data_IF_304609472346
#
_entry.id   IF_304609472346
#
_cell.length_a   1.000
_cell.length_b   1.000
_cell.length_c   1.000
_cell.angle_alpha   90.00
_cell.angle_beta   90.00
_cell.angle_gamma   90.00
#
_symmetry.space_group_name_H-M   'P 1'
#
loop_
_entity.id
_entity.type
_entity.pdbx_description
1 polymer ?
#
# COMPACT_ATOMS: atom_id res chain seq x y z
N UNK A 1 -20.39 -17.46 -34.95
CA UNK A 1 -21.36 -16.84 -34.73
C UNK A 1 -21.64 -16.30 -32.94
N UNK A 2 -21.33 -15.33 -32.72
CA UNK A 2 -22.17 -13.98 -32.28
C UNK A 2 -23.36 -13.96 -30.82
N UNK A 3 -22.88 -13.80 -30.26
CA UNK A 3 -23.48 -12.82 -29.64
C UNK A 3 -22.64 -11.66 -28.43
N UNK A 4 -22.13 -10.86 -29.19
CA UNK A 4 -21.52 -9.81 -27.69
C UNK A 4 -22.49 -8.40 -27.66
N UNK A 5 -22.43 -8.40 -26.02
CA UNK A 5 -23.21 -7.55 -25.84
C UNK A 5 -22.26 -5.71 -25.58
N UNK A 6 -22.85 -4.99 -26.76
CA UNK A 6 -22.32 -3.77 -26.20
C UNK A 6 -22.78 -2.93 -25.54
N UNK A 7 -22.12 -2.15 -24.53
CA UNK A 7 -22.85 -0.97 -23.92
C UNK A 7 -22.07 -0.02 -24.07
N UNK A 8 -22.71 0.91 -24.94
CA UNK A 8 -21.85 2.61 -25.02
C UNK A 8 -22.69 3.28 -24.03
N UNK A 9 -22.10 4.18 -23.42
CA UNK A 9 -22.69 5.67 -23.03
C UNK A 9 -21.22 6.39 -22.91
N UNK A 10 -21.69 7.66 -23.84
CA UNK A 10 -21.18 8.72 -23.88
C UNK A 10 -19.93 9.32 -23.18
N UNK A 11 -19.07 9.79 -24.40
CA UNK A 11 -18.22 11.02 -24.60
C UNK A 11 -18.74 11.88 -23.40
N UNK A 12 -17.83 12.63 -22.78
CA UNK A 12 -17.52 14.01 -22.31
C UNK A 12 -16.16 14.30 -22.79
N UNK A 13 -16.12 15.17 -23.51
CA UNK A 13 -15.25 15.24 -24.01
C UNK A 13 -13.50 16.01 -23.28
N UNK A 14 -12.55 16.27 -23.85
CA UNK A 14 -11.35 16.47 -23.18
C UNK A 14 -11.49 17.79 -22.63
N UNK A 15 -10.30 17.90 -21.53
CA UNK A 15 -9.54 18.90 -21.19
C UNK A 15 -8.29 18.02 -20.72
N UNK A 16 -7.53 18.15 -21.77
CA UNK A 16 -5.85 18.32 -21.15
C UNK A 16 -5.56 19.38 -20.29
N UNK A 17 -5.36 19.55 -19.03
CA UNK A 17 -4.45 19.95 -18.65
C UNK A 17 -2.96 19.50 -18.26
N UNK A 18 -2.27 20.37 -18.65
CA UNK A 18 -0.84 19.91 -18.01
C UNK A 18 -0.54 19.85 -16.81
N UNK A 19 -0.13 19.04 -16.53
CA UNK A 19 0.49 18.71 -15.28
C UNK A 19 1.74 19.23 -15.16
N UNK A 20 1.21 20.62 -14.06
CA UNK A 20 1.88 21.54 -13.31
C UNK A 20 2.92 20.54 -12.24
N UNK A 21 4.27 20.68 -12.08
CA UNK A 21 5.17 20.36 -10.59
C UNK A 21 4.08 20.92 -9.80
N UNK A 22 3.86 20.12 -8.76
CA UNK A 22 3.18 20.67 -7.26
C UNK A 22 3.92 22.02 -7.18
N UNK A 23 3.39 22.94 -6.87
CA UNK A 23 4.46 24.11 -6.11
C UNK A 23 3.89 23.84 -4.51
N UNK A 24 5.02 23.51 -3.61
CA UNK A 24 4.50 23.13 -2.47
C UNK A 24 4.15 24.58 -1.56
N UNK A 25 2.88 25.00 -1.29
CA UNK A 25 2.22 25.97 -1.06
C UNK A 25 1.90 25.69 0.52
N UNK A 26 1.84 26.30 1.44
CA UNK A 26 2.08 25.74 2.84
C UNK A 26 0.31 26.00 3.16
N UNK A 27 -0.34 25.10 3.33
CA UNK A 27 -1.79 24.54 3.56
C UNK A 27 -1.87 25.20 5.05
N UNK A 28 -2.01 26.74 5.10
CA UNK A 28 -2.64 27.43 5.99
C UNK A 28 -3.87 26.62 6.40
N UNK A 29 -4.49 26.21 7.05
CA UNK A 29 -5.84 25.82 7.97
C UNK A 29 -6.13 24.21 8.44
N UNK A 30 -6.01 24.49 9.28
CA UNK A 30 -6.82 23.75 10.15
C UNK A 30 -8.11 23.75 9.93
N UNK A 31 -8.91 23.48 8.75
CA UNK A 31 -10.50 23.20 8.64
C UNK A 31 -10.85 22.17 10.02
N UNK A 32 -11.30 22.65 10.83
CA UNK A 32 -12.44 22.21 11.52
C UNK A 32 -12.78 20.34 10.89
N UNK A 33 -12.08 19.20 11.77
CA UNK A 33 -12.96 18.21 11.54
C UNK A 33 -14.35 18.42 11.25
N UNK A 34 -15.26 18.53 10.38
CA UNK A 34 -16.51 18.45 10.85
C UNK A 34 -16.58 17.18 11.29
N UNK A 35 -16.90 16.35 12.43
CA UNK A 35 -17.73 15.10 12.91
C UNK A 35 -18.23 14.22 12.09
N UNK A 36 -17.62 13.86 11.27
CA UNK A 36 -18.17 12.58 9.73
C UNK A 36 -18.83 11.71 10.46
N UNK A 37 -20.36 11.55 10.65
CA UNK A 37 -21.33 10.55 10.93
C UNK A 37 -21.27 9.47 10.56
N UNK A 38 -20.50 8.87 11.36
CA UNK A 38 -20.55 7.46 10.06
C UNK A 38 -21.67 6.44 9.78
N UNK A 39 -22.22 6.16 8.82
CA UNK A 39 -24.00 5.38 8.78
C UNK A 39 -23.40 4.53 8.42
N UNK A 40 -23.91 3.26 8.62
CA UNK A 40 -23.61 2.06 8.01
C UNK A 40 -24.62 0.96 8.86
N UNK A 41 -24.21 -0.48 8.76
CA UNK A 41 -24.66 -1.21 9.54
C UNK A 41 -24.07 -2.37 9.80
N UNK A 42 -22.56 -2.41 8.93
CA UNK A 42 -21.59 -2.93 9.03
C UNK A 42 -20.53 -2.03 9.17
N UNK A 43 -19.69 -1.60 9.74
CA UNK A 43 -18.37 -0.77 9.60
C UNK A 43 -17.20 -1.25 10.15
N UNK A 44 -16.05 -1.05 9.03
CA UNK A 44 -14.80 -1.88 9.08
C UNK A 44 -13.61 -0.37 9.28
N UNK A 45 -13.43 -0.32 10.23
CA UNK A 45 -12.15 0.50 10.79
C UNK A 45 -10.66 -0.24 10.64
N UNK A 46 -10.12 0.17 9.71
CA UNK A 46 -8.54 0.13 9.61
C UNK A 46 -7.55 1.15 9.94
N UNK A 47 -6.83 0.97 10.86
CA UNK A 47 -5.98 2.29 11.13
C UNK A 47 -4.69 1.78 10.59
N UNK A 48 -4.10 3.54 10.51
CA UNK A 48 -2.84 3.91 9.75
C UNK A 48 -1.75 3.23 10.13
N UNK A 49 -1.73 3.11 11.36
CA UNK A 49 -0.57 2.11 11.97
C UNK A 49 -0.72 0.95 11.61
N UNK A 50 -1.91 0.01 11.62
CA UNK A 50 -1.87 -1.28 11.25
C UNK A 50 -1.60 -2.04 9.40
N UNK A 51 -1.75 -0.55 8.67
CA UNK A 51 -1.56 -0.30 7.61
C UNK A 51 0.08 -0.17 7.23
N UNK A 52 0.21 0.79 8.02
CA UNK A 52 2.05 1.03 8.28
C UNK A 52 2.89 -0.20 8.34
N UNK A 53 2.22 -1.02 9.42
CA UNK A 53 3.03 -2.39 10.11
C UNK A 53 2.94 -3.41 8.50
N UNK A 54 1.57 -3.52 7.92
CA UNK A 54 1.51 -4.35 6.79
C UNK A 54 2.23 -3.81 5.45
N UNK A 55 2.33 -2.31 5.36
CA UNK A 55 2.76 -1.82 4.04
C UNK A 55 3.96 -1.32 4.07
N UNK A 56 4.50 -0.45 4.86
CA UNK A 56 5.43 -0.14 5.39
C UNK A 56 6.62 -0.87 5.76
N UNK A 57 7.74 -1.35 4.73
CA UNK A 57 9.09 -2.17 5.02
C UNK A 57 10.33 -1.63 4.25
N UNK A 58 10.98 -1.86 4.85
CA UNK A 58 12.28 -1.25 4.00
C UNK A 58 12.94 -1.98 2.97
N UNK A 59 12.98 -1.20 1.91
CA UNK A 59 14.14 -1.95 0.79
C UNK A 59 15.34 -2.05 1.60
N UNK A 60 16.05 -3.02 1.01
CA UNK A 60 17.53 -3.08 1.29
C UNK A 60 17.91 -4.03 0.04
N UNK A 61 18.30 -3.30 -0.86
CA UNK A 61 18.23 -4.47 -2.55
C UNK A 61 19.98 -4.08 -2.87
N UNK A 62 20.45 -5.03 -3.46
CA UNK A 62 22.10 -5.26 -4.08
C UNK A 62 21.65 -5.75 -5.24
N UNK A 63 22.07 -5.14 -5.92
CA UNK A 63 21.54 -5.50 -8.16
C UNK A 63 22.75 -5.12 -8.60
N UNK A 64 23.09 -6.38 -9.30
CA UNK A 64 23.83 -6.23 -10.18
C UNK A 64 23.63 -5.15 -11.49
N UNK A 65 24.57 -4.30 -12.30
CA UNK A 65 24.56 -2.82 -12.53
C UNK A 65 24.78 -3.77 -13.76
N UNK A 66 24.15 -3.59 -15.50
CA UNK A 66 24.60 -4.08 -16.46
C UNK A 66 24.39 -3.33 -17.16
N UNK A 67 24.74 -1.73 -17.80
CA UNK A 67 23.83 -0.88 -18.90
C UNK A 67 24.97 -0.13 -19.72
N UNK A 68 24.44 0.49 -20.76
CA UNK A 68 24.66 0.97 -21.38
C UNK A 68 24.55 2.73 -21.56
N UNK A 69 25.96 2.89 -21.25
CA UNK A 69 25.54 4.68 -21.14
C UNK A 69 26.34 5.31 -22.17
N UNK A 70 25.85 6.59 -23.00
CA UNK A 70 26.68 6.88 -24.24
C UNK A 70 27.72 5.73 -24.96
N UNK A 71 27.18 4.37 -25.68
CA UNK A 71 27.97 3.32 -25.96
C UNK A 71 28.71 2.67 -25.43
N UNK A 72 29.12 3.08 -24.20
CA UNK A 72 29.94 2.68 -23.35
C UNK A 72 29.07 1.22 -21.99
N UNK A 73 29.39 0.14 -21.90
CA UNK A 73 28.69 -0.79 -21.22
C UNK A 73 29.82 -0.56 -19.57
N UNK A 74 28.84 -0.14 -19.23
CA UNK A 74 29.04 0.23 -17.59
C UNK A 74 28.41 -0.92 -16.77
N UNK A 75 29.11 -1.55 -16.05
CA UNK A 75 28.84 -3.05 -15.21
C UNK A 75 29.34 -2.84 -14.16
N UNK A 76 28.92 -3.18 -13.05
CA UNK A 76 29.01 -3.07 -11.57
C UNK A 76 28.05 -3.42 -10.32
N UNK A 77 27.99 -2.81 -9.05
CA UNK A 77 26.82 -3.09 -7.97
C UNK A 77 26.08 -1.60 -8.15
N UNK A 78 24.97 -1.29 -7.60
CA UNK A 78 24.12 -0.94 -6.70
C UNK A 78 23.67 -1.72 -5.47
N UNK A 79 23.25 -0.84 -4.59
CA UNK A 79 22.89 -0.70 -3.28
C UNK A 79 21.51 0.14 -3.10
N UNK A 80 20.42 -0.02 -3.14
CA UNK A 80 19.28 0.55 -3.06
C UNK A 80 18.73 0.02 -1.53
N UNK A 81 18.49 1.20 -1.30
CA UNK A 81 17.97 1.56 0.63
C UNK A 81 16.50 2.60 0.48
N UNK A 82 15.62 2.17 0.87
CA UNK A 82 14.66 2.90 1.05
C UNK A 82 13.69 2.64 2.15
N UNK A 83 12.55 3.86 2.70
CA UNK A 83 11.31 3.22 3.62
C UNK A 83 9.97 3.19 3.11
N UNK A 84 9.15 2.66 3.30
CA UNK A 84 7.55 3.13 2.46
C UNK A 84 7.02 3.68 3.80
N UNK A 85 6.18 4.42 3.99
CA UNK A 85 5.07 5.04 4.10
C UNK A 85 3.76 4.90 3.79
N UNK A 86 2.85 4.89 4.94
CA UNK A 86 1.90 5.08 4.65
C UNK A 86 0.65 6.24 4.82
N UNK A 87 0.27 7.52 3.59
CA UNK A 87 -0.12 8.59 4.23
C UNK A 87 -1.84 8.65 3.85
N UNK A 88 -2.72 8.18 4.65
CA UNK A 88 -3.96 7.92 4.51
C UNK A 88 -4.38 9.74 4.17
N UNK A 89 -5.15 9.90 2.92
CA UNK A 89 -5.69 11.13 2.37
C UNK A 89 -7.04 11.11 2.82
N UNK A 90 -7.80 11.99 3.24
CA UNK A 90 -9.02 12.17 3.87
C UNK A 90 -9.78 12.58 2.55
N UNK A 91 -10.98 11.45 2.37
CA UNK A 91 -11.74 11.62 1.79
C UNK A 91 -13.17 11.14 1.30
N UNK A 92 -14.17 11.64 1.38
CA UNK A 92 -15.56 11.50 1.60
C UNK A 92 -15.88 10.49 0.97
N UNK A 93 -15.64 10.20 -0.36
CA UNK A 93 -16.41 9.44 -1.38
C UNK A 93 -15.40 8.10 -1.86
N UNK A 94 -14.51 8.06 -1.10
CA UNK A 94 -12.98 7.12 -1.58
C UNK A 94 -11.90 6.38 -0.71
N UNK A 95 -11.88 5.20 -0.17
CA UNK A 95 -10.75 4.94 0.73
C UNK A 95 -10.00 4.40 -0.17
N UNK A 96 -9.52 5.55 -0.44
CA UNK A 96 -7.54 5.79 -1.11
C UNK A 96 -6.97 5.93 0.12
N UNK A 97 -5.82 5.63 0.25
CA UNK A 97 -4.41 5.89 0.63
C UNK A 97 -3.21 5.94 -0.04
N UNK A 98 -2.18 6.75 0.69
CA UNK A 98 -0.88 6.81 -0.82
C UNK A 98 0.15 5.61 0.14
N UNK A 99 0.94 4.98 -0.73
CA UNK A 99 2.13 4.78 -0.10
C UNK A 99 3.16 5.49 -0.84
N UNK A 100 3.98 6.28 0.39
CA UNK A 100 5.00 6.85 -0.29
C UNK A 100 6.41 5.97 0.28
N UNK A 101 7.15 5.73 -0.85
CA UNK A 101 8.38 5.13 -0.57
C UNK A 101 9.44 6.49 -0.95
N UNK A 102 10.16 6.49 0.17
CA UNK A 102 11.69 7.42 -0.14
C UNK A 102 12.89 6.53 -0.12
N UNK A 103 13.79 6.99 -1.16
CA UNK A 103 14.77 6.07 -1.23
C UNK A 103 16.30 6.79 -1.24
N UNK A 104 17.66 5.69 -1.25
CA UNK A 104 18.85 5.78 -2.12
C UNK A 104 19.05 4.92 -2.74
N UNK A 105 19.50 5.18 -4.18
CA UNK A 105 20.52 4.34 -4.81
C UNK A 105 21.91 4.42 -5.37
N UNK A 106 22.57 3.97 -4.29
CA UNK A 106 24.17 4.25 -4.61
C UNK A 106 24.74 3.03 -5.82
N UNK A 107 25.29 3.41 -6.91
CA UNK A 107 26.16 2.74 -7.93
C UNK A 107 27.80 3.03 -7.93
N UNK A 108 28.31 1.84 -7.94
CA UNK A 108 29.23 1.41 -8.58
C UNK A 108 29.61 0.76 -9.65
N UNK A 109 30.11 1.76 -10.63
CA UNK A 109 30.38 1.03 -12.24
C UNK A 109 31.84 1.18 -12.46
N UNK A 110 32.25 -0.21 -13.31
CA UNK A 110 33.14 0.60 -14.51
C UNK A 110 32.73 0.35 -16.30
N UNK A 111 33.10 1.49 -16.33
CA UNK A 111 33.01 1.29 -18.46
C UNK A 111 34.28 0.98 -19.05
N UNK A 112 33.82 0.63 -20.21
CA UNK A 112 35.07 0.46 -20.83
C UNK A 112 34.83 0.83 -22.56
N UNK A 113 35.74 1.74 -22.87
CA UNK A 113 35.42 2.51 -24.55
C UNK A 113 36.79 2.31 -25.25
N UNK A 114 37.40 1.35 -26.21
CA UNK A 114 38.16 1.15 -26.39
C UNK A 114 39.35 1.15 -25.49
N UNK A 115 40.47 1.91 -25.65
CA UNK A 115 41.50 1.64 -23.91
C UNK A 115 40.85 2.78 -23.11
N UNK A 116 40.39 2.81 -23.01
CA UNK A 116 39.30 3.76 -21.87
C UNK A 116 38.98 2.91 -20.82
N UNK A 117 39.92 3.45 -19.85
CA UNK A 117 39.05 2.78 -18.48
C UNK A 117 38.03 3.57 -17.77
N UNK A 118 36.82 3.81 -17.68
CA UNK A 118 36.22 4.85 -16.59
C UNK A 118 35.33 3.91 -15.56
N UNK A 119 35.95 5.22 -14.50
CA UNK A 119 35.51 4.22 -12.56
C UNK A 119 34.75 5.25 -12.63
N UNK A 120 33.15 5.13 -11.86
CA UNK A 120 31.91 6.00 -11.95
C UNK A 120 31.38 5.76 -10.53
N UNK A 121 30.53 6.49 -9.97
CA UNK A 121 29.79 6.46 -8.75
C UNK A 121 28.42 7.53 -9.22
N UNK A 122 27.69 6.73 -8.26
CA UNK A 122 26.45 7.36 -9.07
C UNK A 122 25.36 7.56 -7.49
N UNK A 123 24.72 8.32 -6.96
CA UNK A 123 23.89 8.38 -6.29
C UNK A 123 22.56 9.09 -6.42
N UNK A 124 21.77 8.29 -6.47
CA UNK A 124 20.49 8.74 -6.54
C UNK A 124 19.18 8.72 -5.63
N UNK A 125 18.94 9.80 -5.35
CA UNK A 125 17.89 10.68 -4.24
C UNK A 125 16.81 9.75 -5.02
N UNK A 126 15.48 9.37 -4.40
CA UNK A 126 14.27 9.00 -5.21
C UNK A 126 13.17 8.98 -4.05
N UNK A 127 11.41 9.21 -4.78
CA UNK A 127 10.32 9.01 -4.07
C UNK A 127 9.28 9.18 -4.79
N UNK A 128 9.03 7.49 -4.53
CA UNK A 128 7.95 6.81 -5.07
C UNK A 128 6.75 7.13 -4.80
N UNK A 129 5.66 7.89 -4.88
CA UNK A 129 3.82 7.49 -4.60
C UNK A 129 3.20 6.74 -5.13
N UNK A 130 2.85 5.93 -4.39
CA UNK A 130 1.71 4.87 -5.24
C UNK A 130 0.77 5.09 -4.66
N UNK A 131 -0.74 5.11 -5.44
CA UNK A 131 -2.39 5.43 -5.11
C UNK A 131 -2.62 3.76 -4.87
N UNK A 132 -3.44 3.63 -3.60
CA UNK A 132 -4.01 2.44 -3.30
C UNK A 132 -5.89 2.47 -2.67
N UNK A 133 -6.62 2.11 -4.00
CA UNK A 133 -7.56 2.32 -3.50
C UNK A 133 -8.90 1.08 -3.05
N UNK A 134 -9.21 0.72 -1.93
CA UNK A 134 -10.54 -0.26 -2.05
C UNK A 134 -11.26 -0.44 -2.79
N UNK A 135 -11.60 -1.53 -3.83
CA UNK A 135 -12.49 -1.26 -4.65
C UNK A 135 -13.64 -2.61 -4.75
N UNK A 136 -14.71 -2.31 -4.10
CA UNK A 136 -15.06 -3.74 -4.35
C UNK A 136 -15.26 -4.94 -3.31
N UNK A 137 -14.72 -4.70 -2.29
CA UNK A 137 -14.01 -5.79 -1.48
C UNK A 137 -12.67 -6.22 -1.78
N UNK A 138 -11.68 -5.23 -2.60
CA UNK A 138 -10.44 -5.39 -2.40
C UNK A 138 -9.40 -4.31 -2.79
N UNK A 139 -8.30 -4.46 -2.26
CA UNK A 139 -7.80 -3.48 -2.38
C UNK A 139 -6.57 -3.63 -3.80
N UNK A 140 -6.71 -2.38 -4.58
CA UNK A 140 -6.71 -2.37 -6.08
C UNK A 140 -5.30 -1.08 -6.41
N UNK A 141 -4.43 -1.38 -6.46
CA UNK A 141 -3.43 -0.47 -6.97
C UNK A 141 -3.42 0.76 -8.26
N UNK A 142 -2.81 1.93 -8.77
CA UNK A 142 -2.37 2.26 -9.40
C UNK A 142 -1.03 2.14 -9.71
N UNK A 143 -0.81 2.61 -11.50
CA UNK A 143 0.79 3.06 -11.59
C UNK A 143 1.61 3.83 -10.48
N UNK A 144 2.93 3.43 -10.05
CA UNK A 144 3.21 4.58 -9.06
C UNK A 144 4.00 5.91 -9.39
N UNK A 145 3.56 6.67 -9.13
CA UNK A 145 4.76 8.16 -10.08
C UNK A 145 6.07 7.98 -9.47
N UNK A 146 7.25 8.18 -9.48
CA UNK A 146 8.86 8.95 -8.76
C UNK A 146 9.10 9.83 -9.54
N UNK A 147 9.95 10.39 -8.37
CA UNK A 147 10.39 12.06 -8.45
C UNK A 147 12.10 11.38 -8.31
N UNK A 148 13.18 11.65 -8.95
CA UNK A 148 13.98 11.15 -8.80
C UNK A 148 15.11 12.13 -9.31
N UNK A 149 16.75 12.38 -8.15
CA UNK A 149 17.39 13.18 -8.67
C UNK A 149 18.53 12.57 -8.28
N UNK A 150 19.73 12.48 -9.44
CA UNK A 150 20.47 11.46 -9.88
C UNK A 150 22.36 12.29 -9.70
N UNK A 151 23.18 12.37 -8.99
CA UNK A 151 24.48 12.76 -8.73
C UNK A 151 25.26 11.56 -9.72
N UNK A 152 26.13 11.74 -10.69
CA UNK A 152 27.35 10.87 -11.30
C UNK A 152 28.82 12.00 -10.78
N UNK A 153 29.28 10.94 -10.22
CA UNK A 153 30.55 11.70 -10.09
C UNK A 153 31.06 9.94 -10.53
N UNK A 154 32.52 10.63 -11.56
CA UNK A 154 33.86 9.93 -12.58
C UNK A 154 34.80 10.01 -11.03
N UNK A 155 35.21 8.75 -10.59
CA UNK A 155 36.19 8.63 -9.85
C UNK A 155 37.54 8.54 -10.48
N UNK A 156 37.57 7.80 -11.67
CA UNK A 156 38.54 7.86 -12.37
C UNK A 156 38.73 7.27 -13.71
N UNK A 157 39.83 7.69 -14.40
CA UNK A 157 40.09 7.44 -15.76
C UNK A 157 41.48 6.75 -16.25
N UNK A 158 41.08 5.73 -16.23
CA UNK A 158 42.62 4.62 -16.82
C UNK A 158 42.74 4.88 -18.14
N UNK A 159 43.82 3.88 -18.63
CA UNK A 159 43.74 3.13 -19.80
C UNK A 159 44.51 1.65 -19.95
N UNK A 160 43.96 1.24 -21.05
CA UNK A 160 44.46 -0.73 -20.77
C UNK A 160 45.90 -0.48 -21.75
N UNK A 161 46.34 0.68 -22.04
CA UNK A 161 47.86 0.94 -23.21
C UNK A 161 48.44 1.41 -22.39
N UNK A 162 49.99 0.90 -22.09
CA UNK A 162 50.85 1.36 -21.42
C UNK A 162 51.52 2.70 -22.09
N UNK A 163 52.55 3.64 -20.88
CA UNK A 163 53.01 4.79 -21.51
C UNK A 163 52.57 5.86 -22.09
N UNK A 164 53.54 6.55 -23.17
CA UNK A 164 52.81 7.44 -23.75
C UNK A 164 51.29 7.76 -23.89
N UNK A 165 51.26 6.61 -25.01
CA UNK A 165 49.58 6.22 -25.53
C UNK A 165 48.57 5.82 -24.36
N UNK A 166 49.11 5.74 -23.11
CA UNK A 166 47.80 5.31 -22.15
C UNK A 166 47.83 6.85 -21.19
N UNK A 167 49.27 7.80 -21.42
CA UNK A 167 49.02 9.16 -21.20
C UNK A 167 47.81 9.53 -21.80
N UNK A 168 48.28 9.85 -23.05
CA UNK A 168 47.24 10.35 -24.27
C UNK A 168 45.42 10.11 -23.98
N UNK A 169 45.25 9.02 -23.92
CA UNK A 169 44.35 8.42 -23.98
C UNK A 169 43.49 8.65 -22.58
N UNK A 170 43.94 8.45 -21.26
CA UNK A 170 44.07 9.31 -19.92
C UNK A 170 43.14 10.99 -20.04
N UNK A 171 44.09 11.43 -20.64
CA UNK A 171 43.79 13.26 -21.33
C UNK A 171 42.76 13.20 -22.33
N UNK A 172 42.53 12.72 -22.99
CA UNK A 172 41.25 12.53 -23.92
C UNK A 172 40.06 11.99 -23.17
N UNK A 173 40.08 10.68 -22.91
CA UNK A 173 39.09 10.72 -21.80
C UNK A 173 38.27 11.18 -20.96
N UNK A 174 39.22 11.66 -20.10
CA UNK A 174 39.32 12.46 -19.36
C UNK A 174 38.28 13.52 -19.25
N UNK A 175 38.64 14.65 -20.58
CA UNK A 175 37.80 15.76 -21.16
C UNK A 175 36.35 15.21 -21.38
N UNK A 176 36.65 14.05 -22.81
CA UNK A 176 35.60 13.44 -23.05
C UNK A 176 34.16 13.14 -22.01
N UNK A 177 34.83 12.09 -20.96
CA UNK A 177 33.79 12.19 -19.57
C UNK A 177 33.32 13.78 -18.81
N UNK A 178 34.41 14.50 -18.86
CA UNK A 178 33.77 16.02 -18.37
C UNK A 178 32.56 16.45 -19.43
N UNK A 179 32.62 16.65 -20.43
CA UNK A 179 32.06 17.28 -21.78
C UNK A 179 30.69 16.28 -21.64
N UNK A 180 30.32 15.35 -21.62
CA UNK A 180 29.49 14.19 -21.50
C UNK A 180 28.82 14.12 -20.06
N UNK A 181 28.91 14.44 -18.94
CA UNK A 181 28.59 14.22 -17.30
C UNK A 181 27.47 14.36 -17.75
N UNK A 182 26.54 15.49 -17.97
CA UNK A 182 25.36 16.06 -17.76
C UNK A 182 24.45 14.72 -18.44
N UNK A 183 24.65 14.64 -19.34
CA UNK A 183 24.09 13.74 -20.70
C UNK A 183 24.30 11.82 -19.75
N UNK A 184 25.03 11.93 -19.62
CA UNK A 184 25.55 10.57 -18.84
C UNK A 184 24.48 10.48 -16.94
N UNK A 185 24.44 11.34 -16.57
CA UNK A 185 23.85 11.67 -15.49
C UNK A 185 22.35 11.56 -15.95
N UNK A 186 21.65 12.21 -16.90
CA UNK A 186 20.22 12.09 -17.33
C UNK A 186 19.93 10.82 -17.45
N UNK A 187 21.28 10.30 -18.37
CA UNK A 187 20.41 8.50 -18.66
C UNK A 187 20.63 7.53 -17.63
N UNK A 188 21.73 7.64 -16.86
CA UNK A 188 21.88 7.19 -15.52
C UNK A 188 20.36 7.70 -14.58
N UNK A 189 20.08 8.03 -14.54
CA UNK A 189 18.96 9.19 -13.87
C UNK A 189 17.76 8.18 -14.38
N UNK A 190 17.05 8.20 -15.73
CA UNK A 190 16.03 7.93 -15.86
C UNK A 190 16.26 6.19 -15.95
N UNK A 191 17.40 5.70 -16.59
CA UNK A 191 16.84 4.29 -16.04
C UNK A 191 17.05 3.73 -14.59
N UNK A 192 17.71 4.49 -13.75
CA UNK A 192 17.79 3.92 -12.59
C UNK A 192 16.17 4.35 -11.70
N UNK A 193 15.38 5.31 -12.44
CA UNK A 193 14.49 5.68 -11.70
C UNK A 193 13.04 4.63 -12.32
N UNK A 194 13.59 4.09 -13.79
CA UNK A 194 12.67 2.87 -14.02
C UNK A 194 12.99 1.71 -13.37
N UNK A 195 13.92 1.00 -12.97
CA UNK A 195 14.18 0.26 -12.34
C UNK A 195 13.46 0.53 -11.03
N UNK A 196 13.78 1.40 -10.16
CA UNK A 196 13.39 1.77 -8.95
C UNK A 196 11.88 1.66 -8.89
N UNK A 197 11.25 2.03 -10.00
CA UNK A 197 9.88 2.72 -9.83
C UNK A 197 8.92 0.76 -10.30
N UNK A 198 9.73 0.13 -10.76
CA UNK A 198 9.67 -1.38 -11.09
C UNK A 198 9.66 -2.34 -9.90
N UNK A 199 10.64 -1.87 -9.44
CA UNK A 199 10.81 -2.59 -8.02
C UNK A 199 9.65 -2.28 -7.02
N UNK A 200 9.49 -0.78 -7.14
CA UNK A 200 8.62 -0.77 -5.52
C UNK A 200 7.15 -0.76 -6.01
N UNK A 201 6.75 -0.85 -7.46
CA UNK A 201 5.50 -1.67 -8.15
C UNK A 201 5.16 -3.03 -7.33
N UNK A 202 6.32 -3.62 -7.87
CA UNK A 202 6.39 -5.55 -7.55
C UNK A 202 6.00 -5.59 -6.53
N UNK A 203 7.00 -4.97 -5.51
CA UNK A 203 7.16 -5.14 -3.90
C UNK A 203 6.00 -4.72 -3.55
N UNK A 204 4.86 -3.57 -3.89
CA UNK A 204 3.61 -2.93 -3.30
C UNK A 204 2.43 -3.82 -3.71
N UNK A 205 2.80 -4.20 -4.45
CA UNK A 205 1.48 -4.92 -5.51
C UNK A 205 1.33 -6.35 -4.79
N UNK A 206 2.93 -7.12 -4.80
CA UNK A 206 2.76 -8.16 -4.11
C UNK A 206 2.39 -8.34 -2.78
N UNK A 207 2.11 -7.27 -1.73
CA UNK A 207 1.78 -6.97 -0.24
C UNK A 207 0.66 -6.69 -0.31
N UNK A 208 -0.04 -5.91 -1.27
CA UNK A 208 -1.63 -5.41 -1.61
C UNK A 208 -1.94 -6.77 -1.96
N UNK A 209 -1.92 -8.03 -2.43
CA UNK A 209 -2.07 -9.07 -3.46
C UNK A 209 -2.15 -10.21 -2.07
N UNK A 210 -1.31 -10.62 -1.21
CA UNK A 210 -1.09 -10.86 0.36
C UNK A 210 -2.82 -10.52 1.21
N UNK A 211 -2.62 -9.10 1.33
CA UNK A 211 -3.45 -8.34 1.96
C UNK A 211 -4.95 -8.74 1.23
N UNK A 212 -4.87 -8.97 0.24
CA UNK A 212 -6.22 -9.21 -0.16
C UNK A 212 -6.89 -10.44 0.07
N UNK A 213 -5.32 -11.62 -0.24
CA UNK A 213 -5.57 -13.11 -0.24
C UNK A 213 -5.99 -12.95 1.87
N UNK A 214 -5.32 -12.25 2.56
CA UNK A 214 -5.80 -12.69 4.23
C UNK A 214 -7.16 -12.08 4.76
N UNK A 215 -7.90 -10.93 3.90
CA UNK A 215 -8.86 -10.77 3.69
C UNK A 215 -10.02 -11.91 3.43
N UNK A 216 -10.32 -12.07 2.03
CA UNK A 216 -10.40 -13.64 1.37
C UNK A 216 -10.43 -14.55 2.69
N UNK A 217 -9.33 -15.10 3.20
CA UNK A 217 -9.40 -15.95 4.04
C UNK A 217 -10.14 -15.68 5.09
N UNK A 218 -10.95 -15.10 5.52
CA UNK A 218 -11.89 -14.75 6.62
C UNK A 218 -12.86 -15.39 6.54
N UNK A 219 -13.46 -16.31 6.69
CA UNK A 219 -15.13 -17.17 6.72
C UNK A 219 -15.78 -15.72 7.38
N UNK A 220 -15.48 -15.40 8.10
CA UNK A 220 -16.74 -14.27 8.97
C UNK A 220 -16.69 -13.14 7.35
N UNK A 221 -15.81 -12.49 6.91
CA UNK A 221 -15.97 -11.40 5.74
C UNK A 221 -16.71 -12.12 4.87
N UNK A 222 -16.68 -13.67 4.42
CA UNK A 222 -17.09 -14.81 2.88
C UNK A 222 -18.58 -14.26 3.45
N UNK A 223 -19.03 -14.68 4.84
CA UNK A 223 -20.36 -14.47 4.81
C UNK A 223 -21.28 -13.12 5.37
N UNK A 224 -20.16 -11.86 5.88
CA UNK A 224 -20.95 -10.68 6.23
C UNK A 224 -20.52 -10.11 4.72
N UNK A 225 -19.78 -10.23 3.60
CA UNK A 225 -19.68 -9.66 2.58
C UNK A 225 -20.61 -9.76 1.49
N UNK A 226 -21.06 -10.72 1.23
CA UNK A 226 -22.70 -11.11 0.31
C UNK A 226 -23.95 -10.50 1.33
N UNK A 227 -23.93 -10.54 2.31
CA UNK A 227 -25.00 -9.73 2.72
C UNK A 227 -24.98 -8.32 2.62
N UNK A 228 -23.77 -7.11 2.30
CA UNK A 228 -23.41 -5.71 2.11
C UNK A 228 -23.98 -5.83 0.41
N UNK A 229 -24.20 -5.33 0.03
CA UNK A 229 -24.79 -4.37 -1.05
C UNK A 229 -23.29 -3.48 -1.23
N UNK A 230 -22.66 -4.32 -2.30
CA UNK A 230 -21.12 -3.35 -2.57
C UNK A 230 -21.43 -2.38 -3.31
N UNK A 231 -22.28 -2.04 -3.81
CA UNK A 231 -22.48 -1.35 -4.91
C UNK A 231 -23.30 0.07 -3.78
N UNK A 232 -23.60 -0.49 -2.46
CA UNK A 232 -24.00 0.85 -1.60
C UNK A 232 -22.72 0.64 -0.56
N UNK A 233 -21.79 0.25 -0.33
CA UNK A 233 -20.41 0.31 0.43
C UNK A 233 -20.31 1.96 0.59
N UNK A 234 -20.33 3.01 1.46
CA UNK A 234 -19.35 3.92 1.68
C UNK A 234 -18.36 4.01 2.38
N UNK A 235 -17.30 4.39 1.57
CA UNK A 235 -15.58 4.73 1.89
C UNK A 235 -15.59 6.28 2.46
N UNK A 236 -14.66 5.89 3.22
CA UNK A 236 -14.19 7.26 3.75
C UNK A 236 -12.86 7.22 4.32
N UNK A 237 -11.81 8.06 4.37
CA UNK A 237 -10.40 8.06 4.65
C UNK A 237 -10.47 9.15 5.64
N UNK A 238 -9.64 8.90 7.33
CA UNK A 238 -9.63 10.01 7.59
C UNK A 238 -8.14 10.56 7.54
N UNK A 239 -7.71 11.20 8.62
CA UNK A 239 -5.92 11.64 8.86
C UNK A 239 -5.54 10.03 9.26
N UNK A 240 -6.27 9.05 10.14
CA UNK A 240 -5.28 7.77 11.11
C UNK A 240 -5.59 6.75 10.86
N UNK A 241 -7.57 6.83 10.00
CA UNK A 241 -8.09 5.66 9.55
C UNK A 241 -8.96 5.56 8.62
N UNK A 242 -8.96 4.04 7.97
CA UNK A 242 -9.78 4.02 6.62
C UNK A 242 -11.18 3.66 7.22
N UNK A 243 -12.30 3.91 6.76
CA UNK A 243 -13.58 3.32 6.76
C UNK A 243 -14.35 2.75 5.97
N UNK A 244 -14.89 1.65 5.89
CA UNK A 244 -15.54 0.87 4.69
C UNK A 244 -17.09 0.53 5.46
N UNK A 245 -18.26 1.55 5.50
CA UNK A 245 -19.36 1.54 5.68
C UNK A 245 -19.85 1.11 4.75
N UNK A 246 -21.31 -0.61 5.24
CA UNK A 246 -21.64 -1.03 4.46
C UNK A 246 -23.14 -0.66 4.82
N UNK A 247 -24.12 -0.19 3.59
CA UNK A 247 -25.32 0.08 4.02
C UNK A 247 -26.23 -1.72 3.49
N UNK A 248 -26.69 -2.29 4.42
CA UNK A 248 -27.75 -3.79 4.04
C UNK A 248 -28.75 -3.65 2.56
N UNK A 249 -28.77 -4.28 2.27
CA UNK A 249 -29.76 -4.32 0.70
C UNK A 249 -31.06 -3.97 0.77
N UNK A 250 -31.54 -3.69 1.83
CA UNK A 250 -32.55 -2.80 1.62
C UNK A 250 -32.57 -1.29 2.91
N UNK A 251 -31.79 -1.09 3.29
CA UNK A 251 -31.51 0.10 4.06
C UNK A 251 -31.31 1.44 3.50
N UNK A 252 -32.34 2.09 3.21
CA UNK A 252 -32.45 3.22 2.85
C UNK A 252 -31.41 4.57 3.69
N UNK A 253 -31.17 4.05 5.22
CA UNK A 253 -30.48 5.22 5.98
C UNK A 253 -29.92 4.52 6.95
N UNK A 254 -28.45 4.74 6.58
CA UNK A 254 -27.61 3.55 7.31
C UNK A 254 -28.06 4.19 9.09
N UNK A 255 -27.30 3.76 10.10
CA UNK A 255 -27.57 3.91 11.53
C UNK A 255 -26.00 4.61 11.85
N UNK A 256 -25.93 5.47 12.72
CA UNK A 256 -25.08 6.21 12.98
C UNK A 256 -24.39 5.35 13.91
N UNK A 257 -22.92 5.07 13.90
CA UNK A 257 -22.11 3.86 14.50
C UNK A 257 -21.42 5.18 15.76
N UNK A 258 -21.28 4.73 16.72
CA UNK A 258 -20.59 5.20 17.67
C UNK A 258 -19.22 5.55 17.81
N UNK A 259 -18.20 5.45 16.62
CA UNK A 259 -16.73 4.91 16.47
C UNK A 259 -16.00 6.08 17.35
N UNK A 260 -16.53 7.12 18.21
CA UNK A 260 -15.38 8.14 19.15
C UNK A 260 -16.08 7.36 20.70
N UNK A 261 -16.63 6.31 20.93
CA UNK A 261 -17.10 6.06 21.93
C UNK A 261 -16.40 4.95 22.85
N UNK A 262 -15.48 4.44 21.83
CA UNK A 262 -14.52 3.47 21.93
C UNK A 262 -12.58 3.97 21.40
N UNK A 263 -11.89 4.12 22.18
CA UNK A 263 -10.24 4.51 21.60
C UNK A 263 -9.95 3.16 20.46
N UNK A 264 -9.57 3.46 19.06
CA UNK A 264 -9.06 3.15 18.10
C UNK A 264 -8.05 1.85 18.11
N UNK A 265 -8.76 0.59 17.86
CA UNK A 265 -7.56 -0.09 17.33
C UNK A 265 -7.17 -0.86 16.40
N UNK A 266 -5.85 -1.23 16.09
CA UNK A 266 -5.61 -1.63 14.68
C UNK A 266 -6.66 -2.16 13.73
N UNK A 267 -7.34 -2.69 13.92
CA UNK A 267 -8.98 -3.16 12.81
C UNK A 267 -9.77 -3.65 13.74
N UNK A 268 -11.14 -3.26 13.51
CA UNK A 268 -12.08 -3.56 14.16
C UNK A 268 -13.12 -2.99 12.80
N UNK A 269 -14.29 -3.98 13.61
CA UNK A 269 -15.52 -4.77 12.55
C UNK A 269 -16.94 -4.63 13.54
N UNK A 270 -17.33 -3.48 13.58
CA UNK A 270 -18.50 -3.03 13.62
C UNK A 270 -19.73 -3.61 13.15
N UNK A 271 -20.38 -4.34 13.88
CA UNK A 271 -21.88 -4.54 13.54
C UNK A 271 -23.14 -4.01 14.12
N UNK A 272 -24.22 -3.92 13.58
CA UNK A 272 -25.64 -3.56 14.03
C UNK A 272 -26.21 -4.43 14.39
N UNK A 273 -26.88 -4.85 15.50
CA UNK A 273 -27.32 -5.92 16.13
C UNK A 273 -29.11 -5.97 14.77
N UNK A 274 -29.65 -5.15 14.12
CA UNK A 274 -30.42 -5.65 13.32
C UNK A 274 -30.06 -5.93 12.24
N UNK A 275 -28.84 -6.45 12.21
CA UNK A 275 -28.34 -6.93 10.42
C UNK A 275 -28.27 -8.72 11.05
N UNK A 276 -27.96 -9.32 12.27
CA UNK A 276 -28.58 -10.45 12.91
C UNK A 276 -30.08 -10.72 13.40
N UNK A 277 -30.60 -9.88 12.82
CA UNK A 277 -32.47 -9.79 13.58
C UNK A 277 -32.39 -9.98 14.56
N UNK A 278 -31.25 -8.71 15.64
CA UNK A 278 -31.91 -9.39 17.25
C UNK A 278 -32.14 -7.82 17.62
N UNK A 279 -33.38 -7.52 18.45
CA UNK A 279 -34.19 -6.43 18.91
C UNK A 279 -33.31 -5.58 19.89
N UNK A 280 -32.49 -6.24 20.44
CA UNK A 280 -31.69 -5.94 21.93
C UNK A 280 -30.79 -7.36 21.91
N UNK A 281 -29.39 -6.82 21.79
CA UNK A 281 -28.56 -7.34 22.15
C UNK A 281 -27.79 -7.55 23.89
N UNK A 282 -28.46 -8.82 24.71
CA UNK A 282 -28.01 -9.20 25.55
C UNK A 282 -26.65 -10.13 25.61
N UNK A 283 -25.38 -9.69 25.33
CA UNK A 283 -24.11 -10.67 25.74
C UNK A 283 -24.04 -11.18 26.69
N UNK A 284 -23.60 -12.61 26.53
CA UNK A 284 -23.04 -13.38 27.63
C UNK A 284 -21.92 -12.65 28.03
N UNK A 285 -21.83 -12.14 29.38
CA UNK A 285 -21.02 -12.29 30.16
C UNK A 285 -19.92 -13.07 30.59
N UNK A 286 -18.84 -14.18 29.75
CA UNK A 286 -17.72 -13.65 29.23
C UNK A 286 -17.60 -13.70 27.96
N UNK A 287 -16.72 -12.89 27.32
CA UNK A 287 -16.00 -12.80 26.11
C UNK A 287 -15.77 -14.58 25.51
N UNK A 288 -15.22 -15.40 25.96
CA UNK A 288 -15.43 -16.59 25.42
C UNK A 288 -16.53 -17.21 24.84
N UNK A 289 -18.22 -16.88 25.46
CA UNK A 289 -18.78 -17.18 25.34
C UNK A 289 -19.79 -16.06 24.30
N UNK A 290 -19.19 -15.39 24.49
CA UNK A 290 -19.47 -13.83 23.00
C UNK A 290 -18.89 -14.81 21.57
N UNK A 291 -18.03 -14.88 21.62
CA UNK A 291 -17.66 -15.49 20.05
C UNK A 291 -18.38 -17.01 19.86
N UNK A 292 -18.64 -17.92 21.24
CA UNK A 292 -19.35 -18.53 20.78
C UNK A 292 -20.45 -18.51 20.07
N UNK A 293 -21.57 -17.85 21.12
CA UNK A 293 -23.01 -17.12 20.60
C UNK A 293 -22.73 -16.56 19.26
N UNK A 294 -22.12 -15.25 19.24
CA UNK A 294 -21.74 -14.79 17.55
C UNK A 294 -21.42 -15.48 16.27
N UNK A 295 -20.86 -16.69 16.69
CA UNK A 295 -20.61 -17.87 15.35
C UNK A 295 -21.81 -18.81 15.08
N UNK A 296 -22.57 -18.91 16.56
CA UNK A 296 -23.97 -19.83 16.69
C UNK A 296 -25.06 -18.56 15.68
N UNK A 297 -25.39 -17.31 16.17
CA UNK A 297 -26.04 -16.41 15.55
C UNK A 297 -26.08 -16.37 14.21
N UNK A 298 -24.50 -16.41 13.55
CA UNK A 298 -23.63 -16.64 12.08
C UNK A 298 -24.75 -17.32 11.27
N UNK A 299 -24.46 -18.96 12.27
CA UNK A 299 -24.51 -20.45 11.55
C UNK A 299 -26.23 -20.55 11.49
N UNK A 300 -27.23 -19.36 12.27
CA UNK A 300 -28.40 -19.37 12.00
C UNK A 300 -29.13 -18.76 10.99
N UNK A 301 -28.15 -17.62 10.56
CA UNK A 301 -28.90 -16.81 9.38
C UNK A 301 -29.18 -17.93 7.67
N UNK A 302 -30.08 -17.78 7.96
CA UNK A 302 -30.32 -18.57 6.02
C UNK A 302 -29.93 -17.52 4.78
N UNK A 303 -28.62 -17.87 4.65
CA UNK A 303 -27.96 -16.63 3.90
C UNK A 303 -28.21 -17.40 2.19
N UNK A 304 -28.71 -16.81 1.15
CA UNK A 304 -29.01 -16.93 -0.05
C UNK A 304 -27.89 -17.78 -0.31
N UNK A 305 -28.42 -19.26 -0.98
CA UNK A 305 -27.10 -20.32 -0.94
C UNK A 305 -26.25 -19.17 -2.45
N UNK A 306 -25.26 -18.88 -2.45
CA UNK A 306 -24.66 -18.41 -3.37
C UNK A 306 -23.85 -18.79 -4.16
N UNK A 307 -24.18 -19.29 -5.61
CA UNK A 307 -23.54 -20.18 -6.32
C UNK A 307 -22.28 -19.08 -6.89
N UNK A 308 -21.42 -19.68 -5.53
CA UNK A 308 -19.76 -19.38 -6.03
C UNK A 308 -18.90 -20.05 -6.90
N UNK A 309 -18.14 -19.72 -7.61
CA UNK A 309 -17.53 -21.09 -8.38
C UNK A 309 -16.73 -21.41 -7.35
N UNK A 310 -16.33 -22.93 -7.75
CA UNK A 310 -15.20 -24.14 -7.19
C UNK A 310 -14.02 -23.10 -7.11
N UNK A 311 -13.36 -21.92 -6.58
CA UNK A 311 -12.12 -21.36 -6.59
C UNK A 311 -11.26 -23.19 -5.50
N UNK A 312 -10.66 -23.91 -6.26
CA UNK A 312 -9.22 -24.30 -5.78
C UNK A 312 -8.76 -23.27 -5.23
N UNK A 313 -8.99 -23.69 -2.78
CA UNK A 313 -8.49 -23.07 -2.45
C UNK A 313 -6.99 -23.93 -1.92
N UNK A 314 -5.84 -22.20 -2.37
CA UNK A 314 -4.60 -22.61 -1.93
C UNK A 314 -4.78 -23.67 -0.64
N UNK A 315 -3.13 -24.57 -0.11
CA UNK A 315 -3.43 -25.15 0.76
C UNK A 315 -2.96 -24.14 1.42
N UNK A 316 -3.99 -22.96 2.62
CA UNK A 316 -3.44 -22.52 3.46
C UNK A 316 -3.29 -23.15 5.29
N UNK A 317 -2.30 -22.74 5.15
CA UNK A 317 -1.87 -23.80 6.82
C UNK A 317 -3.48 -23.15 7.93
N UNK A 318 -3.48 -24.32 8.36
CA UNK A 318 -4.62 -24.66 9.80
C UNK A 318 -4.08 -22.92 10.53
N UNK A 319 -5.43 -21.70 10.21
CA UNK A 319 -4.72 -20.28 10.60
C UNK A 319 -5.38 -20.36 12.60
N UNK A 320 -4.32 -19.81 12.88
CA UNK A 320 -4.94 -19.59 14.55
C UNK A 320 -5.95 -18.59 14.05
N UNK A 321 -7.30 -18.51 14.69
CA UNK A 321 -8.00 -17.60 15.01
C UNK A 321 -7.37 -16.47 16.18
N UNK A 322 -6.74 -15.40 15.49
CA UNK A 322 -6.11 -14.41 16.50
C UNK A 322 -7.16 -14.14 17.32
N UNK A 323 -6.86 -13.90 18.08
CA UNK A 323 -7.84 -13.87 19.41
C UNK A 323 -8.49 -12.46 19.45
N UNK A 324 -9.81 -12.56 18.96
CA UNK A 324 -10.62 -11.33 18.69
C UNK A 324 -11.43 -10.61 20.00
N UNK A 325 -11.37 -9.80 20.81
CA UNK A 325 -12.01 -8.91 21.41
C UNK A 325 -13.52 -8.67 20.82
N UNK A 326 -14.66 -8.50 21.83
CA UNK A 326 -15.97 -8.54 21.51
C UNK A 326 -16.15 -8.14 22.25
N UNK A 327 -16.21 -6.46 22.14
CA UNK A 327 -17.46 -5.83 22.88
C UNK A 327 -18.89 -5.31 22.67
N UNK A 328 -19.75 -4.67 23.44
CA UNK A 328 -21.36 -4.24 22.73
C UNK A 328 -20.98 -2.77 23.28
N UNK A 329 -21.47 -1.83 22.18
CA UNK A 329 -21.22 -0.30 22.29
C UNK A 329 -22.82 0.25 21.81
N UNK A 330 -23.83 0.39 22.62
CA UNK A 330 -25.16 0.67 22.25
C UNK A 330 -25.42 -0.79 21.97
N UNK A 331 -26.18 -0.48 20.30
CA UNK A 331 -26.36 -1.89 19.39
C UNK A 331 -25.62 -1.81 18.30
N UNK A 332 -24.09 -1.78 18.67
CA UNK A 332 -23.15 -2.53 17.72
C UNK A 332 -22.27 -3.52 18.72
N UNK A 333 -21.92 -4.67 17.85
CA UNK A 333 -21.11 -5.44 18.69
C UNK A 333 -19.92 -5.54 17.82
N UNK A 334 -18.53 -4.89 18.33
CA UNK A 334 -17.70 -4.70 17.96
C UNK A 334 -16.09 -5.85 18.04
N UNK A 335 -15.79 -5.94 17.25
CA UNK A 335 -14.89 -7.32 17.13
C UNK A 335 -13.61 -6.41 16.86
N UNK A 336 -12.63 -6.55 17.69
CA UNK A 336 -11.32 -5.77 17.85
C UNK A 336 -10.41 -6.46 17.51
N UNK A 337 -8.89 -6.23 17.27
CA UNK A 337 -7.73 -7.23 17.40
C UNK A 337 -7.24 -7.05 18.38
N UNK A 338 -6.60 -8.01 19.25
CA UNK A 338 -5.94 -7.80 20.43
C UNK A 338 -4.66 -7.43 19.44
N UNK A 339 -4.28 -6.62 20.60
CA UNK A 339 -3.01 -5.89 20.23
C UNK A 339 -1.65 -7.16 20.65
N UNK A 340 -0.89 -7.60 19.72
CA UNK A 340 -0.17 -8.68 20.60
C UNK A 340 1.05 -8.05 21.00
N UNK A 341 1.11 -7.25 21.22
CA UNK A 341 2.22 -6.08 21.87
C UNK A 341 1.92 -5.77 23.49
N UNK A 342 1.03 -6.16 23.81
CA UNK A 342 0.30 -5.72 25.59
C UNK A 342 0.98 -6.50 26.35
N UNK A 343 0.68 -7.73 25.93
CA UNK A 343 1.56 -8.86 26.74
C UNK A 343 3.05 -8.74 27.13
N UNK A 344 3.87 -8.22 26.44
CA UNK A 344 5.33 -8.12 26.49
C UNK A 344 5.91 -7.30 28.04
N UNK A 345 5.24 -6.58 28.05
CA UNK A 345 5.86 -5.75 29.06
C UNK A 345 5.10 -6.11 30.78
N UNK A 346 4.23 -7.02 30.60
CA UNK A 346 3.79 -7.17 32.37
C UNK A 346 4.87 -8.43 32.82
N UNK A 347 5.45 -9.02 31.76
CA UNK A 347 6.64 -10.07 32.15
C UNK A 347 7.52 -9.98 32.77
N UNK A 348 8.58 -8.16 32.49
CA UNK A 348 9.49 -8.22 33.08
C UNK A 348 9.81 -7.10 34.48
N UNK A 349 8.48 -7.21 35.25
CA UNK A 349 8.46 -6.48 36.38
C UNK A 349 8.24 -8.07 37.60
N UNK A 350 8.27 -8.90 37.42
CA UNK A 350 8.50 -10.17 38.29
C UNK A 350 9.61 -10.81 38.59
N UNK A 351 10.71 -10.07 38.23
CA UNK A 351 12.07 -10.97 38.17
C UNK A 351 12.68 -9.58 39.01
N UNK A 352 12.38 -9.27 40.27
CA UNK A 352 13.43 -8.68 41.39
C UNK A 352 13.19 -9.46 42.74
#
# INVERSE_FOLDING_TARGET
MAIAIVIALSSCSLSRAHAQPATDEPAAGAADEEVQEHRGLVILRISEEWLDRTLATDIDTRTRVDRCVLQTRAIGTAHTEGHADVDPKPDQDDATFRVVVTGTSNSRTVGRNGPAIITSRSATDWKVAKIVRFDAGKFMTEPGVIESHTRLIPVGVDASVPGLRGMLTRGIARRRVQQSRATAERITERDTRQRVLAEVDESIDGRIAKLNAKIASRPILERILPLLDTQAARLYTSRHCIHLAFLGVDAVAGVVCPLDELEPSETELWIHASLLGLPVIDLPEPADQAMAWFNNQLSGLDLPELDLPEVPMPDVPALEILPMDIQVVGQWIVLRSQDAEADTETAKTGAE
#
